data_IF_861541711353
#
_entry.id   IF_861541711353
#
_cell.length_a   1.000
_cell.length_b   1.000
_cell.length_c   1.000
_cell.angle_alpha   90.00
_cell.angle_beta   90.00
_cell.angle_gamma   90.00
#
_symmetry.space_group_name_H-M   'P 1'
#
loop_
_entity.id
_entity.type
_entity.pdbx_description
1 polymer ?
#
# COMPACT_ATOMS: atom_id res chain seq x y z
N UNK A 1 19.06 -5.78 -12.11
CA UNK A 1 18.70 -5.71 -11.00
C UNK A 1 17.49 -4.99 -10.41
N UNK A 2 16.31 -4.78 -10.24
CA UNK A 2 15.11 -3.76 -10.52
C UNK A 2 14.50 -4.42 -9.50
N UNK A 3 13.68 -4.15 -8.50
CA UNK A 3 12.86 -4.56 -7.80
C UNK A 3 11.48 -3.35 -7.90
N UNK A 4 10.41 -3.76 -8.24
CA UNK A 4 8.86 -2.53 -8.30
C UNK A 4 7.81 -2.91 -7.01
N UNK A 5 7.57 -2.05 -6.53
CA UNK A 5 6.25 -2.01 -5.70
C UNK A 5 5.24 -1.26 -6.31
N UNK A 6 4.75 -1.68 -7.27
CA UNK A 6 2.93 -0.69 -7.29
C UNK A 6 1.76 -0.81 -6.81
N UNK A 7 1.43 0.87 -5.98
CA UNK A 7 0.27 0.76 -5.42
C UNK A 7 -0.84 1.41 -6.48
N UNK A 8 -1.93 0.84 -6.06
CA UNK A 8 -3.13 1.00 -6.81
C UNK A 8 -4.69 1.94 -5.92
N UNK A 9 -4.56 3.27 -5.87
CA UNK A 9 -5.96 3.60 -4.80
C UNK A 9 -6.91 3.95 -5.60
N UNK A 10 -7.73 3.67 -5.22
CA UNK A 10 -9.02 3.82 -5.65
C UNK A 10 -10.17 4.23 -4.76
N UNK A 11 -10.93 5.32 -4.83
CA UNK A 11 -12.02 5.27 -4.07
C UNK A 11 -13.39 4.21 -5.11
N UNK A 12 -14.42 3.46 -4.04
CA UNK A 12 -15.35 3.34 -4.38
C UNK A 12 -16.09 4.04 -3.32
N UNK A 13 -17.07 4.81 -4.63
CA UNK A 13 -18.42 6.03 -4.29
C UNK A 13 -19.48 5.44 -3.70
N UNK A 14 -20.03 4.10 -4.63
CA UNK A 14 -21.26 3.44 -4.01
C UNK A 14 -20.45 2.54 -2.34
N UNK A 15 -19.58 2.41 -2.21
CA UNK A 15 -19.03 1.83 -1.02
C UNK A 15 -19.16 2.65 0.21
N UNK A 16 -18.41 4.24 -0.66
CA UNK A 16 -18.04 5.42 0.71
C UNK A 16 -16.71 5.03 1.09
N UNK A 17 -16.19 3.62 0.28
CA UNK A 17 -14.25 3.22 0.85
C UNK A 17 -13.61 3.47 -0.12
N UNK A 18 -11.90 3.60 0.66
CA UNK A 18 -11.16 3.18 -0.57
C UNK A 18 -10.92 1.61 -0.49
N UNK A 19 -10.34 1.46 -2.05
CA UNK A 19 -9.52 0.00 -1.98
C UNK A 19 -8.24 0.69 -2.17
N UNK A 20 -7.71 -0.39 -1.97
CA UNK A 20 -5.95 0.12 -2.00
C UNK A 20 -5.63 -1.88 -2.28
N UNK A 21 -4.82 -1.46 -3.63
CA UNK A 21 -4.40 -2.86 -4.00
C UNK A 21 -2.65 -2.67 -4.50
N UNK A 22 -1.94 -3.56 -4.95
CA UNK A 22 -0.51 -3.78 -4.67
C UNK A 22 -0.04 -4.57 -5.69
N UNK A 23 1.32 -4.42 -6.41
CA UNK A 23 1.84 -5.38 -7.60
C UNK A 23 3.08 -5.57 -6.98
N UNK A 24 3.91 -6.46 -6.65
CA UNK A 24 5.19 -6.47 -6.94
C UNK A 24 5.73 -7.36 -8.10
N UNK A 25 6.68 -6.38 -8.57
CA UNK A 25 7.73 -7.34 -9.89
C UNK A 25 9.18 -7.19 -9.47
N UNK A 26 9.55 -8.30 -10.03
CA UNK A 26 11.45 -8.96 -9.07
C UNK A 26 11.67 -8.88 -10.71
N UNK A 27 13.21 -8.82 -10.57
CA UNK A 27 13.65 -9.27 -11.94
C UNK A 27 14.54 -10.52 -11.62
N UNK A 28 14.68 -11.56 -12.18
CA UNK A 28 15.29 -13.10 -11.53
C UNK A 28 16.34 -12.95 -11.26
N UNK A 29 17.31 -11.97 -11.10
CA UNK A 29 18.69 -11.25 -10.20
C UNK A 29 18.62 -10.93 -9.08
N UNK A 30 17.27 -10.37 -8.40
CA UNK A 30 17.21 -9.49 -7.46
C UNK A 30 17.70 -10.25 -6.50
N UNK A 31 18.59 -9.29 -5.29
CA UNK A 31 19.08 -9.98 -4.20
C UNK A 31 17.82 -10.09 -2.86
N UNK A 32 18.10 -11.03 -1.87
CA UNK A 32 17.26 -11.80 -0.78
C UNK A 32 16.97 -10.13 0.16
N UNK A 33 17.68 -9.29 0.13
CA UNK A 33 18.02 -7.69 1.08
C UNK A 33 17.32 -6.94 0.24
N UNK A 34 17.06 -7.01 -1.12
CA UNK A 34 16.34 -6.21 -1.85
C UNK A 34 14.69 -6.47 -1.59
N UNK A 35 13.90 -7.91 -1.90
CA UNK A 35 13.30 -8.57 -1.41
C UNK A 35 12.61 -7.78 0.15
N UNK A 36 13.01 -8.11 0.97
CA UNK A 36 13.30 -7.62 2.46
C UNK A 36 12.66 -6.28 2.17
N UNK A 37 13.83 -5.44 1.84
CA UNK A 37 13.31 -4.11 1.62
C UNK A 37 11.66 -3.77 1.16
N UNK A 38 11.35 -4.44 -0.25
CA UNK A 38 10.18 -4.33 -0.32
C UNK A 38 8.58 -4.42 0.00
N UNK A 39 9.58 -5.77 0.68
CA UNK A 39 8.29 -5.89 1.84
C UNK A 39 8.04 -5.56 3.14
N UNK A 40 8.87 -4.84 3.35
CA UNK A 40 9.26 -3.68 4.38
C UNK A 40 8.35 -2.87 4.06
N UNK A 41 9.03 -1.84 3.32
CA UNK A 41 8.57 -0.48 2.28
C UNK A 41 6.50 -0.77 2.55
N UNK A 42 6.33 -2.39 2.03
CA UNK A 42 4.84 -2.66 1.63
C UNK A 42 3.91 -2.16 2.85
N UNK A 43 4.48 -3.00 3.83
CA UNK A 43 3.58 -3.29 5.22
C UNK A 43 3.52 -1.75 6.11
N UNK A 44 4.94 -1.15 5.77
CA UNK A 44 4.66 0.59 6.36
C UNK A 44 4.33 1.58 5.93
N UNK A 45 3.85 0.76 3.94
CA UNK A 45 2.64 1.72 3.76
C UNK A 45 1.49 1.37 3.92
N UNK A 46 1.32 0.51 3.82
CA UNK A 46 -0.43 -0.41 4.03
C UNK A 46 -0.71 -0.16 5.08
N UNK A 47 0.15 0.03 6.41
CA UNK A 47 -0.42 0.15 8.27
C UNK A 47 -0.02 1.79 8.07
N UNK A 48 0.20 2.62 7.65
CA UNK A 48 0.13 4.20 7.31
C UNK A 48 -1.15 4.36 6.58
N UNK A 49 -1.74 4.10 5.69
CA UNK A 49 -2.77 3.92 4.78
C UNK A 49 -4.03 3.96 5.75
N UNK A 50 -4.31 2.88 6.81
CA UNK A 50 -5.38 2.30 7.30
C UNK A 50 -5.08 3.32 8.10
N UNK A 51 -4.56 3.87 9.17
CA UNK A 51 -3.99 4.58 10.36
C UNK A 51 -4.40 5.85 9.97
N UNK A 52 -4.54 6.68 8.70
CA UNK A 52 -5.11 7.63 7.57
C UNK A 52 -6.22 7.77 7.55
N UNK A 53 -6.73 6.52 7.18
CA UNK A 53 -8.10 6.25 6.51
C UNK A 53 -9.11 6.28 7.81
N UNK A 54 -8.53 5.51 9.10
CA UNK A 54 -8.85 5.64 10.18
C UNK A 54 -9.38 7.27 11.06
N UNK A 55 -8.48 8.02 10.64
CA UNK A 55 -8.28 9.01 11.15
C UNK A 55 -8.99 9.97 10.61
N UNK A 56 -9.46 9.92 8.79
CA UNK A 56 -10.21 10.76 8.37
C UNK A 56 -11.57 9.96 8.62
N UNK A 57 -12.59 9.01 9.24
CA UNK A 57 -13.26 8.30 9.45
C UNK A 57 -13.86 9.12 10.67
N UNK A 58 -13.06 9.94 11.23
CA UNK A 58 -13.61 10.46 12.85
C UNK A 58 -13.64 11.94 12.32
N UNK A 59 -13.18 12.51 11.49
CA UNK A 59 -13.33 13.57 11.10
C UNK A 59 -14.67 14.04 10.27
N UNK A 60 -15.39 13.25 9.56
CA UNK A 60 -16.76 13.18 9.39
C UNK A 60 -17.89 12.65 10.07
N UNK A 61 -17.23 12.39 11.61
CA UNK A 61 -18.62 12.64 12.21
C UNK A 61 -18.48 13.74 13.40
N UNK A 62 -18.42 14.99 13.02
CA UNK A 62 -18.35 15.77 13.41
C UNK A 62 -19.18 17.03 12.84
#
# INVERSE_FOLDING_TARGET
MAARLEIIISFDEDLNKCHVEWTTGESSDIANEEKQVISQLKNKLLCSMENELISCSRHYLH
#
